data_IF_225609670515
#
_entry.id   IF_225609670515
#
_cell.length_a   1.000
_cell.length_b   1.000
_cell.length_c   1.000
_cell.angle_alpha   90.00
_cell.angle_beta   90.00
_cell.angle_gamma   90.00
#
_symmetry.space_group_name_H-M   'P 1'
#
loop_
_entity.id
_entity.type
_entity.pdbx_description
1 polymer ?
#
# COMPACT_ATOMS: atom_id res chain seq x y z
N UNK A 1 2.50 10.89 31.18
CA UNK A 1 3.03 10.28 29.89
C UNK A 1 2.32 10.72 29.06
N UNK A 2 2.82 10.87 27.87
CA UNK A 2 1.95 11.33 26.65
C UNK A 2 1.36 10.26 26.48
N UNK A 3 -0.02 9.50 26.16
CA UNK A 3 -0.44 8.34 25.35
C UNK A 3 -0.05 8.23 24.31
N UNK A 4 0.19 6.83 23.62
CA UNK A 4 1.07 6.45 22.39
C UNK A 4 -0.47 6.72 21.49
N UNK A 5 0.07 6.89 20.31
CA UNK A 5 -1.19 7.50 19.06
C UNK A 5 -1.21 5.83 18.96
N UNK A 6 -2.92 5.50 18.97
CA UNK A 6 -3.27 3.73 18.15
C UNK A 6 -3.50 4.15 16.51
N UNK A 7 -3.29 3.29 16.29
CA UNK A 7 -3.39 3.03 14.94
C UNK A 7 -4.58 1.66 14.58
N UNK A 8 -5.37 1.98 14.51
CA UNK A 8 -6.42 0.98 14.02
C UNK A 8 -6.18 0.34 12.37
N UNK A 9 -6.51 -0.46 12.99
CA UNK A 9 -5.82 -1.56 11.25
C UNK A 9 -6.24 -2.66 10.90
N UNK A 10 -6.11 -3.18 9.59
CA UNK A 10 -6.91 -4.65 9.18
C UNK A 10 -4.92 -5.22 8.52
N UNK A 11 -5.28 -6.48 8.53
CA UNK A 11 -3.74 -7.59 8.35
C UNK A 11 -3.48 -7.09 6.99
N UNK A 12 -4.51 -7.03 5.87
CA UNK A 12 -4.47 -7.04 4.61
C UNK A 12 -4.47 -5.44 4.17
N UNK A 13 -4.78 -4.56 5.27
CA UNK A 13 -4.90 -3.28 4.62
C UNK A 13 -3.30 -2.52 3.90
N UNK A 14 -3.59 -2.54 2.42
CA UNK A 14 -2.72 -1.54 2.02
C UNK A 14 -2.26 -0.08 1.95
N UNK A 15 -3.45 0.07 2.87
CA UNK A 15 -3.76 1.83 3.11
C UNK A 15 -3.55 1.79 4.87
N UNK A 16 -3.28 1.48 5.63
CA UNK A 16 -2.64 0.92 6.96
C UNK A 16 -1.03 0.45 6.92
N UNK A 17 -0.73 -0.23 5.86
CA UNK A 17 0.77 0.01 5.47
C UNK A 17 1.44 0.81 5.29
N UNK A 18 0.98 1.72 4.73
CA UNK A 18 1.62 3.51 4.36
C UNK A 18 1.68 4.13 5.54
N UNK A 19 0.84 4.05 6.40
CA UNK A 19 0.59 4.56 7.61
C UNK A 19 1.54 4.09 8.64
N UNK A 20 1.93 2.64 8.63
CA UNK A 20 2.77 2.09 9.51
C UNK A 20 4.42 2.55 9.18
N UNK A 21 4.62 2.24 7.68
CA UNK A 21 5.86 2.85 7.21
C UNK A 21 5.99 4.13 7.45
N UNK A 22 5.11 4.92 7.52
CA UNK A 22 5.58 6.61 7.68
C UNK A 22 5.78 6.36 9.10
N UNK A 23 4.63 5.85 9.94
CA UNK A 23 5.41 6.36 11.47
C UNK A 23 6.43 5.77 11.97
N UNK A 24 7.16 4.40 11.49
CA UNK A 24 8.28 3.60 11.29
C UNK A 24 9.33 4.60 11.12
N UNK A 25 9.29 5.34 10.15
CA UNK A 25 9.98 6.14 9.04
C UNK A 25 10.67 7.73 10.12
N UNK A 26 9.46 7.89 10.54
CA UNK A 26 9.50 8.87 11.41
C UNK A 26 10.12 8.45 13.08
N UNK A 27 10.06 7.40 13.19
CA UNK A 27 10.70 6.96 14.63
C UNK A 27 9.19 7.14 15.83
N UNK A 28 8.05 7.44 15.58
CA UNK A 28 6.97 7.34 15.99
C UNK A 28 6.49 6.18 16.83
N UNK A 29 6.47 6.08 17.97
CA UNK A 29 5.74 4.64 18.92
C UNK A 29 4.23 4.67 18.62
N UNK A 30 3.94 3.52 18.16
CA UNK A 30 2.40 3.43 18.04
C UNK A 30 1.63 2.20 18.78
N UNK A 31 0.25 1.83 19.31
CA UNK A 31 0.04 0.99 19.52
C UNK A 31 -1.05 0.57 17.71
N UNK A 32 -1.14 -1.05 17.41
CA UNK A 32 -1.79 -1.13 16.49
C UNK A 32 -2.56 -2.15 16.63
N UNK A 33 -3.96 -1.36 16.25
CA UNK A 33 -5.49 -2.64 16.94
C UNK A 33 -5.88 -2.98 15.94
N UNK A 34 -5.48 -4.43 15.58
CA UNK A 34 -6.77 -4.56 14.03
C UNK A 34 -7.73 -5.10 14.29
N UNK A 35 -8.85 -4.77 13.57
CA UNK A 35 -10.43 -4.30 13.76
C UNK A 35 -11.12 -5.87 12.39
N UNK A 36 -11.54 -6.78 12.98
CA UNK A 36 -12.49 -7.82 11.85
C UNK A 36 -13.83 -6.83 11.21
N UNK A 37 -13.20 -6.70 9.72
CA UNK A 37 -14.01 -5.80 8.83
C UNK A 37 -14.89 -6.42 8.35
N UNK A 38 -15.37 -8.02 8.71
CA UNK A 38 -16.30 -8.78 8.50
C UNK A 38 -17.24 -8.74 9.84
N UNK A 39 -16.76 -8.25 10.82
CA UNK A 39 -17.90 -7.81 11.96
C UNK A 39 -17.73 -6.93 12.79
N UNK A 40 -17.72 -5.45 12.02
CA UNK A 40 -16.68 -4.75 12.71
C UNK A 40 -17.87 -4.53 13.91
N UNK A 41 -16.73 -4.12 14.94
CA UNK A 41 -17.42 -3.50 16.36
C UNK A 41 -17.84 -2.21 16.48
N UNK A 42 -18.66 -1.59 17.41
CA UNK A 42 -19.08 -0.47 17.42
C UNK A 42 -18.81 0.57 17.83
N UNK A 43 -17.58 0.17 18.51
CA UNK A 43 -16.05 1.46 18.99
C UNK A 43 -15.34 1.80 17.68
N UNK A 44 -15.36 0.90 16.70
CA UNK A 44 -14.53 1.22 15.50
C UNK A 44 -15.49 2.08 14.39
N UNK A 45 -16.62 2.11 14.20
CA UNK A 45 -17.73 2.33 13.40
C UNK A 45 -17.67 3.85 14.45
N UNK A 46 -17.77 4.21 15.48
CA UNK A 46 -17.37 5.76 16.31
C UNK A 46 -16.44 6.41 15.80
N UNK A 47 -15.28 5.77 15.69
CA UNK A 47 -13.98 6.59 14.76
C UNK A 47 -13.92 6.56 13.31
N UNK A 48 -14.49 5.66 12.70
CA UNK A 48 -13.87 5.66 11.38
C UNK A 48 -16.03 5.76 10.43
N UNK A 49 -15.59 7.15 10.50
CA UNK A 49 -17.00 7.38 9.34
C UNK A 49 -17.34 6.33 8.32
N UNK A 50 -16.53 6.01 7.74
CA UNK A 50 -16.42 5.00 6.45
C UNK A 50 -16.24 3.65 7.21
N UNK A 51 -16.37 3.39 7.92
CA UNK A 51 -15.82 1.97 8.57
C UNK A 51 -14.87 1.31 7.59
N UNK A 52 -13.59 2.34 7.84
CA UNK A 52 -12.86 1.87 6.46
C UNK A 52 -11.05 1.81 7.66
N UNK A 53 -10.44 0.85 7.56
CA UNK A 53 -9.02 1.19 8.20
C UNK A 53 -8.06 2.36 6.74
N UNK A 54 -6.92 2.73 7.53
CA UNK A 54 -6.72 3.18 8.74
C UNK A 54 -7.38 4.12 9.54
N UNK A 55 -7.53 3.82 10.79
CA UNK A 55 -7.43 5.15 11.63
C UNK A 55 -6.65 5.64 12.22
N UNK A 56 -6.21 6.75 12.79
CA UNK A 56 -5.22 7.15 13.51
C UNK A 56 -5.53 7.91 14.69
N UNK A 57 -5.64 7.51 15.67
CA UNK A 57 -6.41 7.87 17.08
C UNK A 57 -5.20 8.94 17.69
N UNK A 58 -5.59 10.30 17.87
CA UNK A 58 -4.25 10.51 19.00
C UNK A 58 -5.35 11.47 19.72
N UNK A 59 -4.81 11.09 21.35
CA UNK A 59 -5.49 11.52 22.07
C UNK A 59 -7.35 11.21 21.86
N UNK A 60 -7.72 12.17 21.79
CA UNK A 60 -9.41 12.25 21.73
C UNK A 60 -9.89 11.96 20.07
N UNK A 61 -8.68 12.88 19.82
CA UNK A 61 -9.21 12.62 18.05
C UNK A 61 -8.54 11.64 17.35
N UNK A 62 -9.76 11.12 16.37
CA UNK A 62 -9.54 10.16 14.95
C UNK A 62 -9.13 10.75 13.87
N UNK A 63 -8.72 10.56 13.57
CA UNK A 63 -8.37 11.33 12.05
C UNK A 63 -8.09 10.03 11.03
N UNK A 64 -9.12 9.99 9.47
CA UNK A 64 -8.95 8.52 8.81
C UNK A 64 -8.73 9.27 7.40
N UNK A 65 -8.62 7.93 6.43
CA UNK A 65 -7.71 8.53 5.38
C UNK A 65 -6.64 8.56 5.75
N UNK A 66 -5.89 7.57 5.13
CA UNK A 66 -4.23 7.34 4.81
C UNK A 66 -3.57 7.96 4.34
N UNK A 67 -3.69 8.93 3.44
CA UNK A 67 -3.05 10.46 2.88
C UNK A 67 -3.11 11.18 3.75
N UNK A 68 -4.48 11.62 4.31
CA UNK A 68 -4.39 12.87 5.15
C UNK A 68 -3.79 12.18 6.65
N UNK A 69 -3.26 10.77 7.24
CA UNK A 69 -2.68 10.44 8.36
C UNK A 69 -1.47 10.80 8.13
N UNK A 70 -0.84 10.80 6.11
CA UNK A 70 0.34 10.43 6.13
C UNK A 70 0.83 11.91 6.49
N UNK A 71 0.15 12.65 5.97
CA UNK A 71 0.40 14.52 5.71
C UNK A 71 0.46 14.93 7.17
N UNK A 72 -0.55 14.60 8.44
CA UNK A 72 -0.97 15.08 9.51
C UNK A 72 1.04 14.39 10.88
N UNK A 73 1.35 13.29 10.50
CA UNK A 73 2.37 12.99 10.26
C UNK A 73 3.57 14.06 10.08
N UNK A 74 3.88 14.24 8.92
CA UNK A 74 4.44 14.76 8.10
C UNK A 74 4.61 16.17 8.46
N UNK A 75 3.28 17.06 9.08
CA UNK A 75 3.45 18.30 9.48
C UNK A 75 3.69 18.66 11.30
N UNK A 76 3.26 17.05 12.35
CA UNK A 76 3.76 16.99 13.73
C UNK A 76 5.25 15.83 14.13
N UNK A 77 5.43 15.92 12.90
CA UNK A 77 6.70 14.74 13.60
C UNK A 77 7.93 14.97 12.77
N UNK A 78 9.15 14.78 13.69
CA UNK A 78 10.03 15.13 12.80
C UNK A 78 10.71 14.17 11.59
N UNK A 79 11.98 14.57 10.62
CA UNK A 79 12.21 13.61 9.13
C UNK A 79 10.80 14.21 8.77
N UNK A 80 11.65 15.19 8.19
CA UNK A 80 10.37 15.18 6.61
C UNK A 80 10.48 14.39 5.74
N UNK A 81 9.69 13.40 5.33
CA UNK A 81 9.63 12.75 4.18
C UNK A 81 9.00 13.42 2.95
N UNK A 82 8.48 14.48 3.22
CA UNK A 82 8.37 15.42 1.39
C UNK A 82 9.51 16.00 1.42
N UNK A 83 9.52 16.71 0.09
CA UNK A 83 10.22 17.63 -0.24
C UNK A 83 9.92 18.96 0.48
N UNK A 84 11.04 19.88 0.55
CA UNK A 84 10.65 21.13 1.52
C UNK A 84 10.25 22.06 -0.05
N UNK A 85 10.32 21.96 -1.09
CA UNK A 85 9.97 23.15 -2.00
C UNK A 85 8.83 22.40 -2.45
N UNK A 86 7.72 23.70 -2.78
CA UNK A 86 6.18 23.34 -2.65
C UNK A 86 5.59 22.94 -3.77
N UNK A 87 5.88 22.79 -5.17
CA UNK A 87 5.77 22.57 -6.33
C UNK A 87 5.99 20.88 -6.29
N UNK A 88 7.17 20.70 -5.93
CA UNK A 88 7.85 18.78 -5.73
C UNK A 88 6.90 18.36 -4.62
N UNK A 89 6.37 18.98 -3.51
CA UNK A 89 5.67 18.47 -2.56
C UNK A 89 3.94 18.32 -3.13
N UNK A 90 3.99 19.23 -3.83
CA UNK A 90 2.43 19.15 -4.83
C UNK A 90 2.62 17.63 -5.90
N UNK A 91 3.77 17.62 -6.36
CA UNK A 91 4.05 16.80 -7.17
C UNK A 91 4.06 15.13 -6.48
N UNK A 92 4.93 15.21 -5.49
CA UNK A 92 4.69 13.68 -4.36
C UNK A 92 3.09 13.54 -4.01
N UNK A 93 2.40 14.59 -3.84
CA UNK A 93 1.07 14.25 -3.23
C UNK A 93 0.11 13.75 -4.43
N UNK A 94 0.13 13.88 -5.46
CA UNK A 94 0.01 13.56 -7.38
C UNK A 94 0.30 12.46 -7.02
N UNK A 95 1.21 11.62 -6.80
CA UNK A 95 1.43 10.33 -7.23
C UNK A 95 1.52 9.31 -5.81
N UNK A 96 0.87 9.99 -4.50
CA UNK A 96 0.45 9.26 -3.47
C UNK A 96 -0.72 8.96 -3.61
N UNK A 97 -1.90 10.01 -4.57
CA UNK A 97 -3.26 9.79 -5.28
C UNK A 97 -3.22 8.57 -6.17
N UNK A 98 -2.48 8.72 -7.61
CA UNK A 98 -1.90 7.80 -8.16
C UNK A 98 -1.81 6.64 -7.77
N UNK A 99 -0.49 6.43 -6.68
CA UNK A 99 -0.71 5.33 -5.91
C UNK A 99 -1.94 4.35 -5.13
N UNK A 100 -2.94 5.28 -5.13
CA UNK A 100 -4.33 5.46 -4.90
C UNK A 100 -5.02 4.56 -6.23
N UNK A 101 -4.94 5.53 -6.98
CA UNK A 101 -5.20 4.57 -8.20
C UNK A 101 -5.11 3.46 -8.30
N UNK A 102 -3.60 2.96 -8.54
CA UNK A 102 -3.22 1.59 -8.71
C UNK A 102 -3.56 1.26 -7.78
N UNK A 103 -3.96 0.91 -6.65
CA UNK A 103 -4.43 -0.11 -5.73
C UNK A 103 -5.90 -0.53 -6.12
N UNK A 104 -6.77 0.61 -6.53
CA UNK A 104 -7.85 0.45 -7.00
C UNK A 104 -7.73 -0.32 -7.92
N UNK A 105 -6.75 -0.16 -9.01
CA UNK A 105 -6.96 -1.26 -10.48
C UNK A 105 -6.45 -2.68 -9.88
N UNK A 106 -5.77 -3.12 -8.96
CA UNK A 106 -5.49 -4.21 -8.20
C UNK A 106 -6.34 -4.52 -8.05
N UNK A 107 -7.31 -4.08 -6.98
CA UNK A 107 -8.49 -4.63 -6.33
C UNK A 107 -9.45 -5.07 -7.81
N UNK A 108 -9.71 -4.65 -8.79
CA UNK A 108 -10.15 -4.63 -10.08
C UNK A 108 -9.77 -6.26 -10.78
N UNK A 109 -8.06 -6.24 -10.64
CA UNK A 109 -7.14 -7.38 -11.21
C UNK A 109 -7.63 -8.63 -10.39
N UNK A 110 -7.75 -8.27 -8.79
CA UNK A 110 -7.76 -10.11 -8.35
C UNK A 110 -9.22 -10.33 -7.91
N UNK A 111 -10.07 -9.01 -8.47
CA UNK A 111 -11.81 -9.27 -8.56
C UNK A 111 -12.36 -9.14 -9.75
N UNK A 112 -11.52 -9.56 -10.78
CA UNK A 112 -12.25 -9.84 -12.07
C UNK A 112 -12.78 -10.73 -12.27
N UNK A 113 -14.46 -10.74 -12.48
CA UNK A 113 -14.71 -12.06 -12.72
C UNK A 113 -14.98 -13.11 -13.85
N UNK A 114 -13.96 -12.59 -15.17
CA UNK A 114 -13.45 -13.39 -16.10
C UNK A 114 -12.73 -13.06 -16.55
N UNK A 115 -12.10 -13.60 -17.78
CA UNK A 115 -11.04 -13.20 -18.85
C UNK A 115 -11.06 -12.00 -19.19
N UNK A 116 -11.81 -11.26 -20.09
CA UNK A 116 -11.96 -10.28 -20.07
C UNK A 116 -11.79 -8.75 -19.48
N UNK A 117 -12.46 -8.83 -18.48
CA UNK A 117 -11.93 -7.64 -17.07
C UNK A 117 -10.63 -8.07 -16.88
N UNK A 118 -10.67 -9.41 -16.30
CA UNK A 118 -8.74 -9.57 -16.04
C UNK A 118 -7.93 -8.92 -17.45
N UNK A 119 -7.82 -9.33 -18.31
CA UNK A 119 -6.82 -8.71 -19.63
C UNK A 119 -7.29 -7.13 -19.48
N UNK A 120 -8.29 -6.72 -19.43
CA UNK A 120 -8.80 -5.24 -19.26
C UNK A 120 -7.94 -4.56 -17.91
N UNK A 121 -8.17 -4.88 -17.01
CA UNK A 121 -7.02 -4.59 -15.77
C UNK A 121 -5.89 -4.82 -15.90
N UNK A 122 -5.54 -5.74 -16.70
CA UNK A 122 -3.88 -6.26 -16.82
C UNK A 122 -3.43 -5.02 -17.61
N UNK A 123 -3.56 -5.09 -18.67
CA UNK A 123 -3.40 -3.82 -20.10
C UNK A 123 -3.26 -2.50 -19.00
N UNK A 124 -4.69 -2.15 -18.18
CA UNK A 124 -4.68 -0.95 -17.51
C UNK A 124 -3.29 -0.67 -16.02
N UNK A 125 -3.03 -2.12 -15.79
CA UNK A 125 -2.04 -1.75 -14.91
C UNK A 125 -0.79 -1.70 -15.05
N UNK A 126 -0.60 -2.49 -16.50
CA UNK A 126 0.52 -2.06 -17.14
C UNK A 126 1.09 -0.56 -17.93
N UNK A 127 0.20 -0.50 -17.98
CA UNK A 127 -0.01 1.57 -18.87
C UNK A 127 0.57 2.16 -17.37
N UNK A 128 0.42 2.18 -16.40
CA UNK A 128 0.22 2.82 -14.80
C UNK A 128 1.43 2.75 -14.09
N UNK A 129 2.33 1.32 -14.79
CA UNK A 129 3.50 1.22 -14.45
C UNK A 129 4.44 1.12 -14.89
N UNK A 130 4.51 1.34 -16.66
CA UNK A 130 4.81 2.06 -17.56
C UNK A 130 5.43 3.24 -17.42
N UNK A 131 4.57 4.19 -17.19
CA UNK A 131 4.22 5.55 -16.73
C UNK A 131 5.06 6.33 -15.32
N UNK A 132 4.73 4.85 -14.70
CA UNK A 132 5.73 4.90 -13.05
C UNK A 132 7.12 4.90 -13.60
N UNK A 133 7.84 4.07 -14.29
CA UNK A 133 8.94 3.40 -14.35
C UNK A 133 9.60 4.65 -15.26
N UNK A 134 8.83 5.50 -16.56
CA UNK A 134 9.44 6.11 -16.80
C UNK A 134 9.82 8.02 -15.83
N UNK A 135 8.57 8.13 -14.72
CA UNK A 135 8.96 9.11 -13.65
C UNK A 135 10.14 8.49 -12.60
N UNK A 136 10.27 7.38 -12.24
CA UNK A 136 11.46 6.92 -11.83
C UNK A 136 12.64 7.75 -11.97
N UNK A 137 13.52 8.75 -10.64
CA UNK A 137 14.76 8.54 -11.09
C UNK A 137 16.13 7.46 -11.09
N UNK A 138 17.03 8.05 -11.52
CA UNK A 138 18.21 7.17 -11.66
C UNK A 138 18.41 6.64 -9.85
N UNK A 139 18.17 7.16 -9.22
CA UNK A 139 18.70 6.71 -7.55
C UNK A 139 17.87 5.53 -6.68
N UNK A 140 17.82 4.90 -5.65
CA UNK A 140 17.39 3.70 -5.10
C UNK A 140 15.84 3.90 -4.81
N UNK A 141 15.23 5.33 -4.44
CA UNK A 141 14.13 6.07 -4.13
C UNK A 141 13.00 6.41 -5.43
N UNK A 142 12.33 7.10 -5.14
CA UNK A 142 11.23 7.17 -6.48
C UNK A 142 11.63 8.84 -6.82
N UNK A 143 12.54 9.64 -5.93
CA UNK A 143 12.79 10.71 -6.72
C UNK A 143 14.26 11.03 -6.16
N UNK A 144 15.37 10.23 -6.28
CA UNK A 144 16.38 9.85 -6.08
C UNK A 144 16.99 9.29 -4.53
N UNK A 145 17.17 9.89 -3.67
CA UNK A 145 18.90 9.44 -2.68
C UNK A 145 18.16 9.16 -1.36
N UNK A 146 16.69 10.01 -1.12
CA UNK A 146 15.83 10.52 -0.01
C UNK A 146 14.28 9.37 0.21
N UNK A 147 14.64 8.75 0.78
CA UNK A 147 12.94 8.00 1.29
C UNK A 147 11.95 9.04 1.75
N UNK A 148 10.73 8.95 0.57
CA UNK A 148 9.76 9.57 0.61
C UNK A 148 8.87 9.05 1.11
N UNK A 149 7.55 9.50 1.25
CA UNK A 149 5.96 9.31 1.26
C UNK A 149 5.72 8.73 0.09
N UNK A 150 6.13 8.99 -1.09
CA UNK A 150 5.44 8.34 -1.95
C UNK A 150 6.23 6.50 -2.06
N UNK A 151 7.22 6.64 -1.67
CA UNK A 151 7.74 5.26 -1.69
C UNK A 151 7.08 4.38 -0.23
N UNK A 152 6.78 5.22 0.69
CA UNK A 152 6.08 4.70 1.48
C UNK A 152 4.92 4.07 0.92
N UNK A 153 4.18 5.15 0.23
CA UNK A 153 2.74 4.21 -0.38
C UNK A 153 2.86 3.25 -1.41
N UNK A 154 4.08 3.27 -2.07
CA UNK A 154 4.20 1.81 -3.28
C UNK A 154 4.88 0.65 -2.63
N UNK A 155 5.61 0.61 -1.92
CA UNK A 155 5.76 -0.64 -0.82
C UNK A 155 4.69 -1.33 -0.70
N UNK A 156 3.46 -1.14 -0.01
CA UNK A 156 2.40 -1.66 0.20
C UNK A 156 1.72 -2.26 -1.51
N UNK A 157 1.93 -1.40 -2.39
CA UNK A 157 1.57 -1.91 -4.02
C UNK A 157 2.59 -3.18 -4.65
N UNK A 158 3.63 -2.93 -4.07
CA UNK A 158 4.30 -3.95 -4.99
C UNK A 158 4.18 -5.26 -3.98
N UNK A 159 3.64 -5.09 -2.77
CA UNK A 159 3.84 -6.38 -2.35
C UNK A 159 2.21 -7.67 -2.69
N UNK A 160 1.74 -7.07 -3.60
CA UNK A 160 0.64 -7.71 -4.13
C UNK A 160 1.46 -8.36 -5.24
N UNK A 161 2.26 -7.88 -5.90
CA UNK A 161 3.15 -8.66 -6.95
C UNK A 161 4.35 -10.00 -6.44
N UNK A 162 4.26 -9.85 -5.15
CA UNK A 162 5.12 -10.82 -4.52
C UNK A 162 4.33 -12.54 -4.51
N UNK A 163 2.79 -12.04 -4.29
CA UNK A 163 1.74 -13.11 -4.39
C UNK A 163 1.87 -13.55 -5.95
N UNK A 164 1.26 -12.37 -6.43
CA UNK A 164 0.80 -13.29 -8.26
C UNK A 164 1.92 -13.34 -8.76
N UNK A 165 3.23 -12.84 -9.12
CA UNK A 165 3.77 -13.67 -9.29
C UNK A 165 4.92 -15.19 -9.14
N UNK A 166 3.75 -15.46 -7.87
CA UNK A 166 4.33 -16.65 -7.62
C UNK A 166 3.17 -17.87 -8.53
N UNK A 167 1.93 -17.18 -8.72
CA UNK A 167 0.99 -17.40 -9.73
C UNK A 167 1.10 -17.44 -10.94
N UNK A 168 1.41 -16.46 -12.01
CA UNK A 168 1.85 -16.70 -13.36
C UNK A 168 2.68 -15.21 -13.09
N UNK A 169 3.23 -14.60 -14.35
CA UNK A 169 4.02 -13.89 -15.40
C UNK A 169 2.56 -13.30 -15.69
N UNK A 170 2.31 -12.31 -15.70
CA UNK A 170 1.22 -11.81 -15.76
C UNK A 170 1.38 -10.23 -17.07
N UNK A 171 2.67 -9.73 -16.93
CA UNK A 171 3.48 -9.15 -17.90
C UNK A 171 3.62 -7.82 -17.81
N UNK A 172 3.18 -7.65 -16.43
CA UNK A 172 2.69 -6.36 -15.99
C UNK A 172 4.21 -5.23 -15.66
N UNK A 173 4.69 -5.86 -14.82
CA UNK A 173 5.85 -5.65 -14.64
C UNK A 173 6.76 -5.63 -15.64
N UNK A 174 7.07 -6.39 -16.39
CA UNK A 174 7.96 -6.73 -17.26
C UNK A 174 8.36 -5.53 -18.35
N UNK A 175 9.59 -5.52 -18.60
CA UNK A 175 10.58 -4.85 -19.65
C UNK A 175 10.61 -3.25 -18.37
N UNK A 176 10.43 -3.15 -17.04
CA UNK A 176 10.67 -1.98 -16.42
C UNK A 176 11.89 -1.96 -15.18
N UNK A 177 12.97 -1.38 -16.39
CA UNK A 177 13.86 -1.81 -15.43
C UNK A 177 14.15 -0.89 -13.66
N UNK A 178 13.61 0.58 -14.38
CA UNK A 178 13.29 1.18 -12.65
C UNK A 178 12.60 0.80 -11.73
N UNK A 179 11.72 0.32 -12.50
CA UNK A 179 10.62 -0.33 -11.44
C UNK A 179 11.07 -1.40 -11.06
N UNK A 180 11.82 -2.50 -11.58
CA UNK A 180 12.30 -3.69 -10.80
C UNK A 180 13.45 -3.35 -9.58
N UNK A 181 14.48 -2.20 -10.16
CA UNK A 181 15.33 -2.07 -8.84
C UNK A 181 14.52 -1.31 -7.87
N UNK A 182 13.44 -0.34 -7.79
CA UNK A 182 12.76 0.50 -7.19
C UNK A 182 12.25 -0.45 -5.76
N UNK A 183 10.91 -1.25 -6.43
CA UNK A 183 10.79 -2.75 -6.00
C UNK A 183 11.79 -3.65 -5.03
N UNK A 184 12.87 -3.62 -6.07
CA UNK A 184 13.56 -4.81 -4.66
C UNK A 184 14.25 -3.70 -3.20
N UNK A 185 14.60 -2.65 -3.66
CA UNK A 185 14.92 -1.41 -2.89
C UNK A 185 13.46 -1.57 -1.71
N UNK A 186 12.36 -1.19 -1.97
CA UNK A 186 11.19 -1.31 -1.28
C UNK A 186 11.07 -2.18 -0.66
N UNK A 187 10.99 -3.57 -1.05
CA UNK A 187 11.48 -4.88 -0.25
C UNK A 187 12.37 -5.22 0.51
N UNK A 188 13.58 -4.30 0.33
CA UNK A 188 14.51 -4.41 1.72
C UNK A 188 14.38 -3.68 2.58
N UNK A 189 13.85 -2.73 2.50
CA UNK A 189 13.37 -1.53 3.84
C UNK A 189 12.97 -1.98 4.83
N UNK A 190 13.68 -1.99 6.00
CA UNK A 190 13.42 -2.41 7.12
C UNK A 190 11.66 -2.08 7.32
N UNK A 191 11.60 -0.90 7.16
CA UNK A 191 9.92 -0.09 7.64
C UNK A 191 9.16 -0.37 6.95
N UNK A 192 9.28 -1.33 5.34
CA UNK A 192 8.33 -1.73 4.50
C UNK A 192 7.99 -3.03 5.13
N UNK A 193 9.21 -3.86 5.18
CA UNK A 193 9.36 -5.35 5.66
C UNK A 193 8.12 -5.54 6.74
N UNK A 194 8.82 -4.63 8.13
CA UNK A 194 8.19 -4.85 9.56
C UNK A 194 6.88 -4.32 9.05
N UNK A 195 6.09 -3.60 8.37
CA UNK A 195 4.58 -3.28 8.05
C UNK A 195 3.72 -4.13 8.21
N UNK A 196 3.97 -5.38 7.91
CA UNK A 196 3.11 -6.59 7.87
C UNK A 196 3.59 -7.69 8.35
N UNK A 197 2.91 -8.49 9.25
CA UNK A 197 3.35 -9.81 9.98
C UNK A 197 4.07 -10.90 9.05
N UNK A 198 4.68 -11.89 9.59
CA UNK A 198 5.19 -12.88 8.44
C UNK A 198 3.96 -13.87 7.70
N UNK A 199 2.99 -13.78 8.35
CA UNK A 199 1.71 -14.39 7.90
C UNK A 199 1.60 -14.09 6.61
N UNK A 200 1.77 -12.51 6.12
CA UNK A 200 0.99 -12.03 5.44
C UNK A 200 0.71 -12.23 3.50
N UNK A 201 1.53 -13.18 2.92
CA UNK A 201 1.55 -13.36 1.87
C UNK A 201 0.63 -14.93 1.69
N UNK A 202 0.55 -15.53 2.92
CA UNK A 202 -0.42 -16.78 3.28
C UNK A 202 -2.09 -16.15 3.89
N UNK A 203 -1.78 -14.94 4.33
CA UNK A 203 -3.54 -14.53 4.65
C UNK A 203 -3.70 -13.75 3.14
N UNK A 204 -2.92 -13.20 2.24
CA UNK A 204 -3.30 -12.80 1.28
C UNK A 204 -3.21 -13.51 -0.29
N UNK A 205 -3.14 -15.26 -0.23
CA UNK A 205 -3.37 -16.27 -1.07
C UNK A 205 -4.87 -16.49 -0.55
N UNK A 206 -5.12 -17.19 0.51
CA UNK A 206 -6.38 -17.21 1.38
C UNK A 206 -7.49 -16.49 1.09
N UNK A 207 -7.01 -15.04 0.93
CA UNK A 207 -7.61 -14.12 0.34
C UNK A 207 -8.22 -13.92 -1.09
N UNK A 208 -7.43 -14.60 -1.50
CA UNK A 208 -7.38 -14.53 -3.14
C UNK A 208 -8.46 -15.92 -4.03
N UNK A 209 -8.21 -16.79 -2.85
CA UNK A 209 -8.99 -17.95 -3.42
C UNK A 209 -10.39 -17.63 -2.44
N UNK A 210 -10.89 -17.03 -1.64
CA UNK A 210 -12.07 -16.80 -1.42
C UNK A 210 -12.74 -15.45 -2.22
N UNK A 211 -11.90 -15.02 -3.12
CA UNK A 211 -12.56 -14.07 -4.33
C UNK A 211 -13.90 -14.88 -5.15
N UNK A 212 -13.29 -16.02 -5.44
CA UNK A 212 -13.55 -16.56 -6.82
C UNK A 212 -13.27 -16.29 -7.72
N UNK A 213 -12.69 -15.30 -8.39
CA UNK A 213 -12.39 -14.67 -9.39
C UNK A 213 -11.73 -15.13 -10.76
N UNK A 214 -11.40 -14.64 -11.52
CA UNK A 214 -10.75 -15.25 -12.47
C UNK A 214 -8.75 -15.54 -12.21
N UNK A 215 -8.41 -14.99 -11.47
CA UNK A 215 -7.18 -15.01 -10.76
C UNK A 215 -7.40 -16.30 -9.99
N UNK A 216 -8.47 -16.24 -8.79
CA UNK A 216 -8.56 -17.48 -8.26
C UNK A 216 -8.61 -18.48 -9.36
N UNK A 217 -9.04 -18.95 -10.14
CA UNK A 217 -9.36 -20.07 -11.41
C UNK A 217 -7.62 -20.25 -12.00
N UNK A 218 -7.03 -19.40 -12.46
CA UNK A 218 -5.99 -19.36 -12.66
C UNK A 218 -4.93 -20.09 -11.98
N UNK A 219 -4.72 -19.90 -9.91
CA UNK A 219 -4.30 -20.17 -9.03
C UNK A 219 -4.24 -21.69 -9.00
N UNK A 220 -5.44 -22.13 -9.21
CA UNK A 220 -5.82 -23.87 -8.58
C UNK A 220 -5.38 -24.41 -10.20
N UNK A 221 -5.13 -23.54 -11.52
CA UNK A 221 -5.10 -24.65 -12.39
C UNK A 221 -3.24 -24.75 -12.71
N UNK A 222 -2.76 -23.41 -11.66
CA UNK A 222 -1.17 -23.77 -11.26
C UNK A 222 -0.48 -24.63 -10.48
N UNK A 223 -1.52 -24.76 -9.23
CA UNK A 223 -1.41 -25.72 -8.82
C UNK A 223 -1.81 -27.29 -8.93
N UNK A 224 -2.19 -27.59 -10.20
CA UNK A 224 -2.71 -29.24 -10.47
C UNK A 224 -1.50 -29.47 -11.48
#
# INVERSE_FOLDING_TARGET
MTELPRLISHKLCPYVQRAVIALTEKGVAFERIDVDLANKPDWFLKVSPLGKTPVLVVGEHAIFESAVILEYLEETQANPLHPAEALRRAEHRAWIEFGSAVLNDIAGFYSAPDEAAFRAKTSQLEARFARLDARLSTGPWFDGDRFSLVDAVFGPVFRYFDVFDEIADFGILTGKPKLARWRAMLAARPSVRLAVSADYPALLHDFIERRRSYLSQLKARAAA
#
